data_IF_951917135656
#
_entry.id   IF_951917135656
#
_cell.length_a   1.000
_cell.length_b   1.000
_cell.length_c   1.000
_cell.angle_alpha   90.00
_cell.angle_beta   90.00
_cell.angle_gamma   90.00
#
_symmetry.space_group_name_H-M   'P 1'
#
loop_
_entity.id
_entity.type
_entity.pdbx_description
1 polymer ?
#
# COMPACT_ATOMS: atom_id res chain seq x y z
N UNK A 1 -4.63 -12.00 -24.48
CA UNK A 1 -5.47 -12.15 -23.00
C UNK A 1 -6.30 -10.87 -23.30
N UNK A 2 -7.73 -11.97 -23.46
CA UNK A 2 -9.04 -11.08 -23.87
C UNK A 2 -9.69 -10.03 -22.24
N UNK A 3 -9.08 -10.54 -21.32
CA UNK A 3 -9.69 -10.05 -20.07
C UNK A 3 -8.32 -9.39 -19.57
N UNK A 4 -7.57 -8.23 -18.72
CA UNK A 4 -6.88 -7.96 -18.29
C UNK A 4 -7.62 -7.86 -16.52
N UNK A 5 -6.58 -8.45 -16.02
CA UNK A 5 -6.70 -8.77 -14.15
C UNK A 5 -5.82 -8.31 -13.58
N UNK A 6 -6.44 -6.95 -12.92
CA UNK A 6 -5.14 -6.50 -11.73
C UNK A 6 -5.96 -6.02 -10.16
N UNK A 7 -5.08 -5.53 -9.68
CA UNK A 7 -5.60 -5.23 -8.45
C UNK A 7 -4.16 -4.12 -7.38
N UNK A 8 -4.56 -3.30 -6.88
CA UNK A 8 -3.58 -2.38 -5.93
C UNK A 8 -3.71 -2.80 -4.40
N UNK A 9 -2.54 -2.48 -3.79
CA UNK A 9 -2.07 -3.00 -2.52
C UNK A 9 -1.34 -1.33 -1.96
N UNK A 10 -1.91 -0.95 -0.65
CA UNK A 10 -2.59 0.45 0.08
C UNK A 10 -1.80 -0.50 1.26
N UNK A 11 -0.95 0.39 1.99
CA UNK A 11 -0.48 0.32 3.50
C UNK A 11 -0.11 1.35 3.76
N UNK A 12 -0.83 1.76 5.28
CA UNK A 12 -1.14 2.60 6.02
C UNK A 12 -0.33 2.98 7.42
N UNK A 13 -0.27 4.27 7.67
CA UNK A 13 0.42 4.45 8.76
C UNK A 13 -0.54 4.48 10.20
N UNK A 14 -0.57 3.71 11.17
CA UNK A 14 -1.18 4.49 12.85
C UNK A 14 -0.28 4.64 13.86
N UNK A 15 -1.31 5.49 14.57
CA UNK A 15 -0.87 5.95 15.87
C UNK A 15 -1.72 6.25 16.78
N UNK A 16 -1.99 6.14 18.22
CA UNK A 16 -2.32 6.76 19.06
C UNK A 16 -1.41 7.75 19.95
N UNK A 17 -2.49 8.61 20.24
CA UNK A 17 -2.25 10.02 20.93
C UNK A 17 -3.28 10.44 22.38
N UNK A 18 -2.69 10.47 23.62
CA UNK A 18 -3.15 11.08 24.51
C UNK A 18 -3.63 12.22 24.40
N UNK A 19 -4.53 12.96 25.51
CA UNK A 19 -5.12 13.98 25.42
C UNK A 19 -4.12 14.87 25.79
N UNK A 20 -2.82 14.60 26.42
CA UNK A 20 -1.85 15.66 26.51
C UNK A 20 -0.86 15.56 25.46
N UNK A 21 -0.96 15.07 24.24
CA UNK A 21 -0.34 15.26 23.26
C UNK A 21 0.81 13.96 23.12
N UNK A 22 0.74 12.94 24.10
CA UNK A 22 1.90 12.28 24.34
C UNK A 22 1.35 10.84 23.46
N UNK A 23 2.25 10.09 23.13
CA UNK A 23 2.46 9.19 22.47
C UNK A 23 1.75 7.80 23.59
N UNK A 24 0.77 7.48 23.52
CA UNK A 24 0.48 6.43 24.60
C UNK A 24 0.69 5.21 24.29
N UNK A 25 0.72 4.21 23.05
CA UNK A 25 0.66 2.79 22.17
C UNK A 25 2.10 3.37 21.05
N UNK A 26 2.54 2.19 20.94
CA UNK A 26 3.62 2.19 19.60
C UNK A 26 2.69 1.59 18.24
N UNK A 27 2.82 2.04 17.15
CA UNK A 27 2.09 1.73 15.90
C UNK A 27 2.05 0.03 16.12
N UNK A 28 2.97 -0.41 16.32
CA UNK A 28 2.55 -2.23 16.61
C UNK A 28 1.88 -2.52 17.45
N UNK A 29 1.58 -1.87 18.57
CA UNK A 29 0.69 -1.95 19.67
C UNK A 29 -0.62 -1.57 18.78
N UNK A 30 -1.17 -0.54 18.63
CA UNK A 30 -1.81 -0.21 17.58
C UNK A 30 -2.36 -1.01 16.42
N UNK A 31 -1.62 -1.68 15.52
CA UNK A 31 -2.39 -2.35 14.85
C UNK A 31 -2.28 -3.65 15.50
N UNK A 32 -1.83 -4.14 16.36
CA UNK A 32 -2.58 -5.40 17.23
C UNK A 32 -3.95 -5.45 17.25
N UNK A 33 -4.13 -3.90 17.65
CA UNK A 33 -5.43 -3.49 18.63
C UNK A 33 -6.51 -3.77 17.18
N UNK A 34 -6.12 -3.16 16.64
CA UNK A 34 -6.82 -3.03 14.96
C UNK A 34 -7.48 -4.73 14.56
N UNK A 35 -6.38 -5.45 14.61
CA UNK A 35 -6.20 -6.51 13.77
C UNK A 35 -6.32 -8.09 14.62
N UNK A 36 -6.93 -7.52 16.06
CA UNK A 36 -7.45 -8.58 17.40
C UNK A 36 -8.21 -9.37 16.79
N UNK A 37 -9.49 -9.07 16.42
CA UNK A 37 -10.41 -9.66 15.84
C UNK A 37 -10.34 -10.84 14.85
N UNK A 38 -9.46 -10.05 13.71
CA UNK A 38 -9.02 -10.29 12.15
C UNK A 38 -8.26 -11.68 12.30
N UNK A 39 -7.08 -11.23 13.54
CA UNK A 39 -6.45 -12.68 13.83
C UNK A 39 -6.62 -13.64 14.32
N UNK A 40 -8.30 -13.26 15.87
CA UNK A 40 -8.92 -13.97 16.19
C UNK A 40 -9.80 -14.62 15.24
N UNK A 41 -10.60 -14.30 14.46
CA UNK A 41 -11.02 -15.02 13.43
C UNK A 41 -10.42 -15.90 12.64
N UNK A 42 -9.45 -15.21 11.90
CA UNK A 42 -8.85 -15.99 10.41
C UNK A 42 -6.89 -17.38 11.49
N UNK A 43 -7.00 -16.85 12.57
CA UNK A 43 -5.93 -17.20 13.14
C UNK A 43 -4.78 -16.65 12.62
N UNK A 44 -4.24 -15.98 12.14
CA UNK A 44 -3.54 -15.26 10.66
C UNK A 44 -3.56 -13.82 10.98
N UNK A 45 -2.44 -13.23 10.52
CA UNK A 45 -2.56 -12.01 10.19
C UNK A 45 -2.66 -11.52 9.06
N UNK A 46 -3.35 -12.32 8.35
CA UNK A 46 -3.61 -12.44 7.26
C UNK A 46 -4.80 -13.29 6.37
N UNK A 47 -6.32 -12.15 6.05
CA UNK A 47 -7.23 -12.47 5.94
C UNK A 47 -7.63 -12.05 4.54
N UNK A 48 -8.30 -13.24 4.23
CA UNK A 48 -8.77 -12.91 2.66
C UNK A 48 -10.96 -12.11 3.52
N UNK A 49 -11.23 -11.39 2.90
CA UNK A 49 -12.55 -10.89 3.09
C UNK A 49 -13.89 -11.59 1.87
N UNK A 50 -15.08 -11.40 2.66
CA UNK A 50 -15.85 -11.89 1.56
C UNK A 50 -16.08 -11.23 0.15
N UNK A 51 -15.56 -10.13 -0.18
CA UNK A 51 -15.35 -9.45 -1.59
C UNK A 51 -13.92 -10.26 -2.16
N UNK A 52 -13.18 -10.92 -1.54
CA UNK A 52 -12.36 -10.99 -2.34
C UNK A 52 -10.46 -10.19 -1.79
N UNK A 53 -10.97 -9.30 -1.13
CA UNK A 53 -10.18 -8.31 -0.76
C UNK A 53 -9.42 -9.30 -0.14
N UNK A 54 -7.76 -8.84 0.56
CA UNK A 54 -7.06 -9.36 1.57
C UNK A 54 -6.43 -7.71 2.53
N UNK A 55 -6.98 -8.49 3.61
CA UNK A 55 -6.13 -7.30 4.87
C UNK A 55 -5.12 -8.33 5.97
N UNK A 56 -4.37 -7.48 5.74
CA UNK A 56 -2.92 -7.89 6.30
C UNK A 56 -2.39 -7.01 6.92
N UNK A 57 -0.69 -7.50 8.32
CA UNK A 57 -0.49 -6.77 8.48
C UNK A 57 1.07 -7.10 8.15
N UNK A 58 1.71 -6.23 7.22
CA UNK A 58 3.18 -5.84 6.37
C UNK A 58 4.33 -5.73 7.65
N UNK A 59 5.50 -5.94 7.16
CA UNK A 59 6.92 -5.44 7.45
C UNK A 59 6.42 -4.23 8.12
N UNK A 60 6.98 -4.07 9.90
CA UNK A 60 6.74 -3.10 10.71
C UNK A 60 5.06 -2.79 10.93
N UNK A 61 4.41 -3.75 11.26
CA UNK A 61 3.27 -3.54 11.51
C UNK A 61 2.06 -2.87 10.70
N UNK A 62 2.46 -2.02 9.37
CA UNK A 62 1.59 -1.32 8.47
C UNK A 62 0.10 -2.39 8.49
N UNK A 63 -0.97 -1.57 8.68
CA UNK A 63 -1.94 -2.15 7.89
C UNK A 63 -1.94 -2.17 6.47
N UNK A 64 -2.43 -3.31 5.72
CA UNK A 64 -2.40 -3.41 4.91
C UNK A 64 -3.86 -4.00 4.18
N UNK A 65 -4.03 -3.45 3.28
CA UNK A 65 -5.01 -3.50 1.97
C UNK A 65 -4.96 -3.92 1.18
N UNK A 66 -4.98 -5.33 0.36
CA UNK A 66 -5.43 -5.41 -1.12
C UNK A 66 -6.63 -5.51 -1.64
N UNK A 67 -6.83 -5.19 -2.59
CA UNK A 67 -8.15 -5.24 -3.39
C UNK A 67 -8.26 -6.48 -4.35
N UNK A 68 -9.47 -7.12 -4.38
CA UNK A 68 -9.83 -8.50 -4.86
C UNK A 68 -9.40 -8.24 -6.57
N UNK A 69 -9.13 -9.17 -7.14
CA UNK A 69 -8.82 -9.45 -8.55
C UNK A 69 -10.38 -8.31 -9.11
N UNK A 70 -9.62 -7.93 -9.87
CA UNK A 70 -10.74 -6.44 -10.14
C UNK A 70 -10.44 -6.77 -12.44
N UNK A 71 -11.14 -6.95 -13.04
CA UNK A 71 -10.78 -6.53 -14.45
C UNK A 71 -11.47 -5.18 -14.95
N UNK A 72 -12.30 -4.07 -14.23
CA UNK A 72 -12.35 -2.87 -13.93
C UNK A 72 -11.63 -1.80 -13.14
N UNK A 73 -11.13 -0.68 -14.12
CA UNK A 73 -10.52 0.56 -12.85
C UNK A 73 -11.53 0.93 -12.07
N UNK A 74 -12.55 1.15 -12.11
CA UNK A 74 -14.03 1.11 -11.55
C UNK A 74 -13.93 0.54 -10.17
N UNK A 75 -13.85 -1.06 -10.76
CA UNK A 75 -13.74 -1.78 -9.59
C UNK A 75 -13.05 -1.63 -8.72
N UNK A 76 -11.35 -1.38 -9.17
CA UNK A 76 -9.76 -1.11 -8.61
C UNK A 76 -10.55 0.30 -7.41
N UNK A 77 -10.84 1.12 -7.81
CA UNK A 77 -10.98 2.09 -7.14
C UNK A 77 -12.43 2.03 -6.21
N UNK A 78 -13.15 1.70 -6.52
CA UNK A 78 -14.43 1.21 -5.40
C UNK A 78 -13.83 0.41 -4.28
N UNK A 79 -13.11 -0.91 -4.74
CA UNK A 79 -12.37 -1.71 -3.53
C UNK A 79 -11.15 -0.75 -2.66
N UNK A 80 -10.40 0.06 -3.63
CA UNK A 80 -9.54 0.68 -2.58
C UNK A 80 -9.99 1.47 -1.51
N UNK A 81 -11.14 2.07 -2.20
CA UNK A 81 -12.26 3.17 -1.01
C UNK A 81 -12.66 2.36 -0.41
N UNK A 82 -13.13 1.00 -0.06
CA UNK A 82 -13.73 -0.11 0.64
C UNK A 82 -12.77 -0.26 1.31
N UNK A 83 -11.59 -0.40 0.98
CA UNK A 83 -10.58 -0.87 2.12
C UNK A 83 -10.05 0.30 3.17
N UNK A 84 -10.14 1.68 3.02
CA UNK A 84 -10.20 2.45 3.92
C UNK A 84 -11.13 2.51 4.59
N UNK A 85 -12.98 2.29 4.53
CA UNK A 85 -13.87 2.52 5.26
C UNK A 85 -13.73 1.38 6.27
N UNK A 86 -13.21 -0.10 5.20
CA UNK A 86 -12.86 -1.46 6.65
C UNK A 86 -11.87 -1.17 7.58
N UNK A 87 -10.71 -0.58 7.18
CA UNK A 87 -9.88 -0.03 8.04
C UNK A 87 -10.45 1.01 8.89
N UNK A 88 -10.71 2.39 8.78
CA UNK A 88 -11.66 3.11 9.71
C UNK A 88 -12.18 2.60 10.56
N UNK A 89 -13.02 1.49 10.22
CA UNK A 89 -14.17 0.54 11.36
C UNK A 89 -13.34 -0.21 12.20
N UNK A 90 -12.11 -0.68 11.86
CA UNK A 90 -11.16 -1.48 12.61
C UNK A 90 -10.77 -0.78 13.44
N UNK A 91 -10.28 0.66 12.96
CA UNK A 91 -9.33 1.42 13.93
C UNK A 91 -10.81 2.06 15.11
N UNK A 92 -11.74 2.46 14.82
CA UNK A 92 -12.79 2.91 15.49
C UNK A 92 -13.26 1.73 16.48
N UNK A 93 -13.39 0.47 16.11
CA UNK A 93 -13.58 -0.51 17.38
C UNK A 93 -11.96 -0.66 17.84
N UNK A 94 -11.40 -0.97 17.24
CA UNK A 94 -9.61 -0.75 18.59
C UNK A 94 -10.05 0.52 19.51
N UNK A 95 -10.26 1.75 19.19
CA UNK A 95 -10.26 2.79 20.16
C UNK A 95 -11.41 2.29 21.47
N UNK A 96 -12.36 2.04 20.94
CA UNK A 96 -13.34 1.93 22.42
C UNK A 96 -12.81 0.53 22.81
N UNK A 97 -12.18 -0.53 21.90
CA UNK A 97 -11.72 -1.77 23.41
C UNK A 97 -10.65 -0.87 24.34
N UNK A 98 -9.82 -0.05 23.62
CA UNK A 98 -8.74 0.38 24.52
C UNK A 98 -9.85 1.26 25.84
N UNK A 99 -10.41 2.57 25.24
CA UNK A 99 -11.57 2.99 26.54
C UNK A 99 -11.84 2.04 27.28
N UNK A 100 -12.43 0.29 26.54
CA UNK A 100 -12.75 -0.46 27.47
C UNK A 100 -11.92 -0.89 28.34
N UNK A 101 -10.73 -1.01 27.90
CA UNK A 101 -9.23 -1.35 28.96
C UNK A 101 -9.06 -0.20 29.81
N UNK A 102 -9.36 0.55 29.86
CA UNK A 102 -8.58 2.29 30.39
C UNK A 102 -7.70 3.02 29.99
N UNK A 103 -7.12 2.39 28.67
CA UNK A 103 -6.25 3.44 28.26
C UNK A 103 -7.20 3.98 27.53
N UNK A 104 -6.40 5.47 27.73
CA UNK A 104 -6.68 7.05 27.42
C UNK A 104 -5.92 7.15 25.94
N UNK A 105 -6.64 7.32 25.20
CA UNK A 105 -5.56 7.91 23.77
C UNK A 105 -6.56 7.47 22.76
N UNK A 106 -6.58 8.45 21.88
CA UNK A 106 -7.14 8.50 20.36
C UNK A 106 -6.39 8.11 19.38
N UNK A 107 -7.01 7.05 18.54
CA UNK A 107 -6.62 6.05 17.32
C UNK A 107 -6.19 7.09 15.93
N UNK A 108 -5.01 7.13 15.36
CA UNK A 108 -5.44 7.88 14.01
C UNK A 108 -4.75 6.79 12.79
N UNK A 109 -5.43 6.70 11.90
CA UNK A 109 -4.84 6.31 10.85
C UNK A 109 -5.04 7.14 9.11
N UNK A 110 -3.66 6.74 8.65
CA UNK A 110 -3.11 7.00 8.03
C UNK A 110 -2.76 7.16 6.28
N UNK A 111 -3.25 7.42 5.12
CA UNK A 111 -2.89 6.76 4.27
C UNK A 111 -2.15 7.98 3.87
N UNK A 112 -0.67 7.19 4.13
CA UNK A 112 0.26 8.44 4.15
C UNK A 112 1.30 7.54 3.04
N UNK A 113 2.55 8.16 2.39
CA UNK A 113 3.36 7.67 1.36
C UNK A 113 5.09 7.41 1.98
N UNK A 114 5.16 8.57 3.21
CA UNK A 114 6.21 8.48 3.99
C UNK A 114 6.05 9.35 5.46
N UNK A 115 6.73 9.06 6.59
CA UNK A 115 6.57 9.31 7.82
C UNK A 115 7.94 10.83 8.02
N UNK A 116 7.18 11.40 9.46
CA UNK A 116 8.93 12.05 10.00
C UNK A 116 9.51 11.10 10.16
N UNK A 117 9.85 9.85 9.92
CA UNK A 117 11.48 9.31 10.51
C UNK A 117 11.64 8.38 8.99
N UNK A 118 11.31 9.27 8.13
CA UNK A 118 11.67 8.70 6.68
C UNK A 118 11.27 6.98 6.43
N UNK A 119 10.00 6.36 6.81
CA UNK A 119 9.77 4.91 6.33
C UNK A 119 8.88 5.65 5.24
N UNK A 120 9.08 4.45 4.49
CA UNK A 120 8.04 4.60 3.16
C UNK A 120 6.99 3.67 3.41
N UNK A 121 5.58 3.65 2.83
CA UNK A 121 4.90 3.14 2.92
C UNK A 121 3.88 2.63 1.44
N UNK A 122 3.81 1.04 1.01
CA UNK A 122 3.81 0.54 -0.22
C UNK A 122 2.35 1.21 -0.68
N UNK A 123 2.75 1.43 -1.68
CA UNK A 123 1.40 2.00 -2.99
C UNK A 123 1.30 1.22 -4.16
N UNK A 124 1.39 -0.41 -4.22
CA UNK A 124 2.01 -1.38 -5.26
C UNK A 124 0.72 -1.78 -6.00
N UNK A 125 1.22 -1.94 -7.29
CA UNK A 125 -0.01 -2.37 -8.43
C UNK A 125 0.44 -3.97 -9.07
N UNK A 126 -0.83 -4.60 -9.03
CA UNK A 126 -0.56 -5.74 -9.33
C UNK A 126 -1.28 -6.22 -10.93
N UNK A 127 -0.37 -7.11 -11.82
CA UNK A 127 -1.06 -6.80 -13.27
C UNK A 127 -0.77 -8.46 -13.59
N UNK A 128 -2.08 -9.12 -13.57
CA UNK A 128 -1.69 -10.22 -14.08
C UNK A 128 -1.18 -10.23 -15.39
N UNK A 129 -0.36 -11.14 -16.14
CA UNK A 129 0.43 -11.01 -17.62
C UNK A 129 0.48 -12.31 -18.00
N UNK A 130 0.63 -12.83 -19.28
CA UNK A 130 0.83 -13.97 -20.06
C UNK A 130 2.49 -14.35 -19.72
N UNK A 131 2.59 -15.65 -19.75
CA UNK A 131 3.81 -16.16 -19.28
C UNK A 131 4.87 -15.93 -20.06
N UNK A 132 3.76 -16.40 -21.24
CA UNK A 132 4.30 -16.28 -22.77
C UNK A 132 4.88 -15.02 -23.07
N UNK A 133 4.68 -14.30 -22.64
CA UNK A 133 5.35 -12.35 -23.30
C UNK A 133 6.65 -12.42 -22.65
N UNK A 134 7.50 -11.94 -23.46
CA UNK A 134 8.91 -11.42 -23.05
C UNK A 134 8.96 -10.21 -22.40
N UNK A 135 9.80 -10.49 -21.32
CA UNK A 135 9.28 -8.78 -20.18
C UNK A 135 10.41 -8.19 -20.50
N UNK A 136 11.50 -8.90 -21.50
CA UNK A 136 12.91 -7.70 -21.99
C UNK A 136 12.61 -6.61 -22.41
N UNK A 137 11.47 -6.39 -22.73
CA UNK A 137 10.77 -5.21 -23.22
C UNK A 137 9.90 -4.05 -22.53
N UNK A 138 9.68 -4.64 -21.17
CA UNK A 138 9.18 -4.29 -20.47
C UNK A 138 10.27 -2.86 -20.16
N UNK A 139 11.10 -3.34 -19.59
CA UNK A 139 12.14 -2.00 -19.06
C UNK A 139 12.30 -0.85 -19.86
N UNK A 140 12.05 -0.81 -21.23
CA UNK A 140 12.14 0.05 -22.26
C UNK A 140 10.89 1.05 -22.28
N UNK A 141 9.95 0.35 -22.43
CA UNK A 141 8.62 1.19 -22.24
C UNK A 141 8.05 1.44 -20.89
N UNK A 142 8.22 0.14 -20.09
CA UNK A 142 7.17 0.86 -18.92
C UNK A 142 8.22 1.50 -17.47
N UNK A 143 9.70 1.12 -18.15
CA UNK A 143 10.31 2.23 -16.91
C UNK A 143 10.34 3.76 -17.28
N UNK A 144 10.06 4.03 -18.56
CA UNK A 144 10.13 5.41 -18.83
C UNK A 144 9.03 6.01 -18.46
N UNK A 145 7.56 5.09 -18.82
CA UNK A 145 6.33 5.65 -19.08
C UNK A 145 6.28 5.60 -16.77
N UNK A 146 6.75 4.80 -16.05
CA UNK A 146 6.12 4.99 -14.49
C UNK A 146 7.24 6.22 -13.85
N UNK A 147 8.22 6.41 -14.56
CA UNK A 147 9.42 7.53 -14.35
C UNK A 147 8.19 8.88 -14.70
N UNK A 148 7.84 9.16 -15.21
CA UNK A 148 6.80 10.58 -16.21
C UNK A 148 5.83 10.39 -15.70
N UNK A 149 4.98 9.28 -15.27
CA UNK A 149 3.50 9.48 -14.88
C UNK A 149 3.64 9.99 -13.72
N UNK A 150 4.64 10.17 -12.43
CA UNK A 150 4.78 10.79 -11.38
C UNK A 150 4.48 12.56 -11.89
N UNK A 151 4.75 12.90 -13.15
CA UNK A 151 3.91 14.31 -13.31
C UNK A 151 2.64 14.36 -12.84
N UNK A 152 1.97 13.07 -12.76
CA UNK A 152 0.68 13.53 -12.61
C UNK A 152 -0.49 12.63 -11.28
N UNK A 153 0.05 11.66 -11.02
CA UNK A 153 -0.25 10.97 -10.03
C UNK A 153 0.98 11.05 -9.07
N UNK A 154 1.74 11.41 -8.89
CA UNK A 154 2.58 11.82 -7.79
C UNK A 154 1.75 12.86 -6.73
N UNK A 155 1.91 12.48 -5.27
CA UNK A 155 1.32 12.72 -4.21
C UNK A 155 2.03 14.01 -3.53
N UNK A 156 2.98 14.42 -4.47
CA UNK A 156 4.09 15.70 -3.61
C UNK A 156 4.66 15.64 -2.29
N UNK A 157 5.77 16.48 -2.17
CA UNK A 157 5.90 17.13 -0.63
C UNK A 157 7.01 17.70 -1.02
N UNK A 158 7.26 18.44 0.32
CA UNK A 158 8.90 18.85 0.46
C UNK A 158 9.47 18.57 1.48
N UNK A 159 10.57 18.01 0.92
CA UNK A 159 11.83 17.29 1.33
C UNK A 159 12.86 18.16 1.96
N UNK A 160 12.76 19.02 3.19
CA UNK A 160 14.08 19.25 4.49
C UNK A 160 15.08 18.77 3.86
N UNK A 161 15.92 19.04 3.62
CA UNK A 161 17.98 19.15 3.51
C UNK A 161 18.45 19.64 4.31
N UNK A 162 19.60 19.72 4.63
CA UNK A 162 20.47 20.39 5.13
C UNK A 162 21.16 21.24 4.18
N UNK A 163 20.78 21.55 3.30
CA UNK A 163 21.01 22.74 1.69
C UNK A 163 19.52 23.54 1.96
N UNK A 164 18.15 23.24 2.37
CA UNK A 164 17.32 23.79 3.01
C UNK A 164 16.24 23.09 2.33
N UNK A 165 15.22 23.29 2.00
CA UNK A 165 13.85 23.23 1.08
C UNK A 165 13.10 22.79 -0.01
N UNK A 166 13.49 21.72 -0.61
CA UNK A 166 13.02 21.03 -2.23
C UNK A 166 11.79 20.66 -2.43
N UNK A 167 10.76 21.07 -3.41
CA UNK A 167 9.71 20.46 -3.95
C UNK A 167 9.38 19.16 -4.95
N UNK A 168 9.25 18.06 -4.32
CA UNK A 168 9.38 16.75 -4.97
C UNK A 168 8.00 16.41 -5.35
N UNK A 169 7.98 16.50 -6.30
CA UNK A 169 6.71 15.52 -7.19
C UNK A 169 6.05 14.40 -6.44
N UNK A 170 7.22 13.54 -6.30
CA UNK A 170 6.75 11.91 -5.43
C UNK A 170 7.00 11.83 -4.07
N UNK A 171 6.18 11.23 -2.90
CA UNK A 171 7.13 11.52 -2.09
C UNK A 171 7.26 10.42 -1.77
N UNK A 172 7.74 8.64 -2.74
CA UNK A 172 7.95 7.31 -2.40
C UNK A 172 9.25 7.70 -3.25
N UNK A 173 9.74 8.40 -4.53
CA UNK A 173 10.81 8.70 -5.44
C UNK A 173 11.70 8.36 -5.25
N UNK A 174 12.31 8.79 -3.94
CA UNK A 174 13.47 8.62 -3.19
C UNK A 174 13.93 7.46 -2.83
N UNK A 175 12.91 6.28 -2.62
CA UNK A 175 13.07 5.03 -1.79
C UNK A 175 13.31 4.37 -3.07
N UNK A 176 13.17 4.71 -4.25
CA UNK A 176 12.98 3.73 -5.16
C UNK A 176 14.68 3.61 -5.81
N UNK A 177 15.12 2.88 -5.86
CA UNK A 177 16.95 3.21 -6.37
C UNK A 177 16.73 2.47 -7.76
N UNK A 178 16.10 1.12 -7.90
CA UNK A 178 16.77 0.34 -9.23
C UNK A 178 15.35 0.01 -10.09
N UNK A 179 15.82 -0.22 -11.03
CA UNK A 179 14.76 -0.56 -11.94
C UNK A 179 14.05 -1.44 -11.95
N UNK A 180 14.60 -2.79 -12.15
CA UNK A 180 14.45 -4.11 -12.27
C UNK A 180 14.83 -4.67 -11.25
N UNK A 181 14.02 -5.53 -10.27
CA UNK A 181 15.24 -6.34 -9.29
C UNK A 181 14.24 -7.37 -8.60
N UNK A 182 14.25 -8.21 -7.38
CA UNK A 182 13.73 -9.21 -6.64
C UNK A 182 14.26 -8.13 -5.09
N UNK A 183 14.51 -7.29 -5.12
CA UNK A 183 14.79 -6.22 -3.56
C UNK A 183 13.21 -6.08 -3.21
N UNK A 184 12.93 -6.07 -1.69
CA UNK A 184 11.59 -5.36 -1.02
C UNK A 184 11.95 -4.70 -0.29
N UNK A 185 13.47 -4.57 0.47
CA UNK A 185 13.18 -3.56 1.67
C UNK A 185 14.36 -2.53 1.55
N UNK A 186 15.54 -2.85 0.85
CA UNK A 186 16.77 -1.99 0.26
C UNK A 186 16.61 -1.99 -0.95
N UNK A 187 17.44 -1.10 -1.82
CA UNK A 187 17.14 -0.75 -3.38
C UNK A 187 15.83 -1.20 -3.71
N UNK A 188 14.62 -0.38 -3.28
CA UNK A 188 13.24 -1.16 -4.09
C UNK A 188 13.32 -0.50 -5.43
N UNK A 189 13.26 -1.52 -6.26
CA UNK A 189 12.92 -1.54 -7.68
C UNK A 189 11.56 -1.10 -7.98
N UNK A 190 11.68 -0.23 -9.57
CA UNK A 190 10.40 0.15 -10.28
C UNK A 190 9.37 -1.21 -10.53
N UNK A 191 10.12 -2.18 -10.60
CA UNK A 191 9.60 -3.49 -11.02
C UNK A 191 9.51 -4.18 -10.23
N UNK A 192 9.52 -5.19 -9.37
CA UNK A 192 9.97 -6.43 -8.69
C UNK A 192 9.56 -7.61 -9.67
N UNK A 193 10.70 -8.56 -9.36
CA UNK A 193 10.54 -9.53 -10.20
C UNK A 193 10.15 -11.21 -9.73
N UNK A 194 9.46 -10.76 -8.12
CA UNK A 194 8.74 -11.69 -7.75
C UNK A 194 7.71 -12.03 -8.50
N UNK A 195 7.75 -13.60 -8.85
CA UNK A 195 6.62 -14.45 -9.50
C UNK A 195 6.12 -15.17 -8.47
N UNK A 196 4.83 -14.46 -7.91
CA UNK A 196 3.84 -14.62 -7.32
C UNK A 196 2.41 -14.62 -8.04
N UNK A 197 2.11 -15.21 -9.25
CA UNK A 197 0.91 -14.73 -9.41
C UNK A 197 -0.71 -15.09 -9.30
N UNK A 198 -0.12 -15.55 -8.03
CA UNK A 198 -1.36 -16.32 -7.57
C UNK A 198 -3.17 -16.94 -8.37
N UNK A 199 -2.40 -17.63 -9.19
CA UNK A 199 -2.90 -17.68 -10.17
C UNK A 199 -2.26 -19.31 -11.38
N UNK A 200 -2.49 -19.85 -12.06
CA UNK A 200 -1.58 -20.70 -12.86
C UNK A 200 -0.36 -20.38 -13.23
N UNK A 201 0.28 -21.10 -12.60
CA UNK A 201 1.44 -20.10 -12.76
C UNK A 201 2.50 -20.78 -13.91
N UNK A 202 1.98 -21.77 -14.42
CA UNK A 202 2.57 -22.30 -16.24
C UNK A 202 1.44 -21.56 -17.10
N UNK A 203 1.07 -20.63 -16.92
CA UNK A 203 0.36 -19.71 -18.27
C UNK A 203 0.66 -17.94 -17.61
N UNK A 204 0.53 -17.97 -16.67
CA UNK A 204 0.53 -16.31 -15.68
C UNK A 204 1.60 -16.14 -14.95
N UNK A 205 1.57 -14.86 -15.16
CA UNK A 205 3.15 -14.43 -13.92
C UNK A 205 2.38 -12.79 -13.78
N UNK A 206 3.09 -12.43 -12.52
CA UNK A 206 2.98 -10.86 -12.00
C UNK A 206 3.78 -9.68 -12.90
N UNK A 207 3.30 -8.99 -13.15
CA UNK A 207 3.92 -7.55 -13.09
C UNK A 207 3.74 -7.21 -12.05
N UNK A 208 4.35 -6.81 -11.01
CA UNK A 208 4.45 -6.34 -9.86
C UNK A 208 5.27 -4.83 -9.81
N UNK A 209 4.35 -3.72 -9.55
CA UNK A 209 4.69 -2.05 -9.61
C UNK A 209 5.23 -1.81 -8.42
N UNK A 210 6.14 -1.27 -8.40
CA UNK A 210 6.47 -0.67 -6.71
C UNK A 210 6.80 0.76 -6.92
N UNK A 211 6.96 1.40 -7.74
CA UNK A 211 6.81 2.73 -7.75
C UNK A 211 5.77 3.68 -7.85
N UNK A 212 5.35 4.77 -7.47
CA UNK A 212 4.35 5.34 -7.07
C UNK A 212 3.78 5.58 -5.71
N UNK A 213 2.90 6.43 -5.80
CA UNK A 213 2.20 7.07 -4.45
C UNK A 213 0.93 6.98 -4.08
N UNK A 214 0.79 6.43 -2.80
CA UNK A 214 -0.80 6.36 -2.45
C UNK A 214 -1.53 7.80 -2.61
N UNK A 215 -2.77 7.73 -3.46
CA UNK A 215 -3.37 8.58 -3.85
C UNK A 215 -4.46 8.80 -2.66
N UNK A 216 -4.99 9.91 -2.04
CA UNK A 216 -6.52 10.22 -1.61
C UNK A 216 -7.26 10.48 -2.35
N UNK A 217 -7.38 11.14 -3.38
CA UNK A 217 -8.43 11.25 -4.41
C UNK A 217 -8.24 9.71 -5.68
N UNK A 218 -9.47 9.80 -5.39
CA UNK A 218 -10.13 8.55 -6.55
C UNK A 218 -9.61 8.76 -8.07
N UNK A 219 -10.26 10.16 -8.33
CA UNK A 219 -9.62 10.07 -9.80
C UNK A 219 -8.13 10.59 -10.20
N UNK A 220 -7.25 10.87 -8.67
CA UNK A 220 -5.60 10.29 -8.82
C UNK A 220 -5.49 9.06 -8.77
N UNK A 221 -5.91 7.79 -8.48
CA UNK A 221 -6.02 6.53 -8.17
C UNK A 221 -6.51 6.03 -9.70
N UNK A 222 -7.75 6.94 -10.12
CA UNK A 222 -7.64 6.34 -11.51
C UNK A 222 -7.34 6.46 -12.50
N UNK A 223 -6.37 7.43 -13.02
CA UNK A 223 -5.49 7.76 -13.54
C UNK A 223 -4.12 7.39 -13.27
N UNK A 224 -3.71 6.76 -12.36
CA UNK A 224 -2.18 6.04 -12.22
C UNK A 224 -2.17 4.64 -12.39
N UNK A 225 -3.47 3.78 -11.99
CA UNK A 225 -4.03 2.84 -12.78
C UNK A 225 -4.44 2.27 -14.10
#
# INVERSE_FOLDING_TARGET
MERRIFGIESEYGVTCVSPNGQRRLSPDEVARYMFRRVVAWGRSSNVFLENGSRLYLDVGSHPEYATPECDSIYDVVTHDKAGERILEQLLQNAEKRLQEEGIDGRLYLFKNNTDSAGNSYGSHENYCTNRSEDISHYDQVLIPFFVSRQIYSGAGKILQTARGATYCISQRAEHIWEGISSATTRSRPIINTRDEPHADADRYKRLHVIVGDSNMSEYASFLKV
#
